data_IF_816765522003
#
_entry.id   IF_816765522003
#
_cell.length_a   1.000
_cell.length_b   1.000
_cell.length_c   1.000
_cell.angle_alpha   90.00
_cell.angle_beta   90.00
_cell.angle_gamma   90.00
#
_symmetry.space_group_name_H-M   'P 1'
#
loop_
_entity.id
_entity.type
_entity.pdbx_description
1 polymer ?
#
# COMPACT_ATOMS: atom_id res chain seq x y z
N UNK A 1 -62.73 39.53 15.05
CA UNK A 1 -63.64 39.49 13.82
C UNK A 1 -63.17 39.07 12.62
N UNK A 2 -63.61 38.10 12.05
CA UNK A 2 -64.82 37.99 11.21
C UNK A 2 -64.67 38.87 9.75
N UNK A 3 -64.52 39.10 8.57
CA UNK A 3 -64.67 37.22 7.70
C UNK A 3 -64.19 37.64 6.37
N UNK A 4 -63.65 37.02 5.35
CA UNK A 4 -64.17 36.64 4.18
C UNK A 4 -64.74 37.78 2.94
N UNK A 5 -64.15 37.65 1.53
CA UNK A 5 -63.52 36.34 0.38
C UNK A 5 -64.24 37.20 -1.03
N UNK A 6 -63.16 36.46 -1.83
CA UNK A 6 -63.14 36.30 -3.10
C UNK A 6 -61.76 36.48 -3.98
N UNK A 7 -61.91 35.35 -4.43
CA UNK A 7 -61.87 34.39 -5.74
C UNK A 7 -61.71 34.50 -7.03
N UNK A 8 -60.38 34.36 -7.53
CA UNK A 8 -60.03 33.27 -9.09
C UNK A 8 -58.97 33.38 -9.36
N UNK A 9 -58.15 32.20 -9.29
CA UNK A 9 -58.09 31.40 -10.73
C UNK A 9 -57.62 29.84 -9.97
N UNK A 10 -58.30 29.10 -10.90
CA UNK A 10 -58.38 27.61 -11.08
C UNK A 10 -57.40 26.89 -10.85
N UNK A 11 -57.25 25.43 -10.26
CA UNK A 11 -56.07 24.26 -10.40
C UNK A 11 -56.60 23.72 -11.68
N UNK A 12 -55.10 22.85 -11.73
CA UNK A 12 -54.82 21.85 -12.65
C UNK A 12 -54.40 21.12 -11.34
N UNK A 13 -54.77 19.56 -11.65
CA UNK A 13 -54.94 18.28 -11.28
C UNK A 13 -54.06 17.63 -12.01
N UNK A 14 -52.60 16.94 -11.40
CA UNK A 14 -51.73 16.08 -11.37
C UNK A 14 -51.98 15.09 -12.94
N UNK A 15 -50.38 14.52 -13.28
CA UNK A 15 -50.81 13.08 -12.77
C UNK A 15 -49.10 12.92 -11.77
N UNK A 16 -49.30 12.39 -11.44
CA UNK A 16 -48.19 11.25 -10.72
C UNK A 16 -47.47 10.28 -11.21
N UNK A 17 -45.91 10.37 -11.90
CA UNK A 17 -45.37 9.22 -12.35
C UNK A 17 -44.14 9.16 -11.29
N UNK A 18 -44.80 8.02 -10.67
CA UNK A 18 -43.97 7.49 -9.75
C UNK A 18 -42.54 6.06 -11.33
N UNK A 19 -41.68 6.79 -11.43
CA UNK A 19 -40.62 5.61 -11.90
C UNK A 19 -39.60 5.43 -10.82
N UNK A 20 -39.37 4.39 -10.30
CA UNK A 20 -38.80 3.56 -9.21
C UNK A 20 -37.32 2.81 -10.31
N UNK A 21 -36.35 3.64 -9.15
CA UNK A 21 -34.95 2.72 -9.24
C UNK A 21 -34.07 2.59 -10.80
N UNK A 22 -33.35 3.78 -10.33
CA UNK A 22 -31.71 3.42 -10.60
C UNK A 22 -31.07 4.08 -9.55
N UNK A 23 -30.69 3.00 -8.34
CA UNK A 23 -29.59 3.58 -7.63
C UNK A 23 -28.42 3.62 -8.48
N UNK A 24 -27.68 4.87 -7.99
CA UNK A 24 -26.69 4.85 -8.53
C UNK A 24 -25.85 4.37 -7.74
N UNK A 25 -25.44 2.74 -7.44
CA UNK A 25 -24.56 1.88 -7.28
C UNK A 25 -23.40 2.32 -8.37
N UNK A 26 -22.86 3.83 -8.31
CA UNK A 26 -21.87 3.56 -8.10
C UNK A 26 -21.14 2.53 -7.76
N UNK A 27 -20.89 1.46 -8.00
CA UNK A 27 -20.24 0.21 -7.19
C UNK A 27 -19.03 1.07 -8.19
N UNK A 28 -18.17 1.10 -6.80
CA UNK A 28 -16.73 1.55 -6.89
C UNK A 28 -16.64 0.93 -8.18
N UNK A 29 -16.04 1.23 -9.09
CA UNK A 29 -15.01 1.08 -10.50
C UNK A 29 -13.58 0.90 -9.65
N UNK A 30 -13.62 -0.48 -9.64
CA UNK A 30 -12.16 -0.53 -9.00
C UNK A 30 -11.12 -0.02 -10.48
N UNK A 31 -10.60 0.90 -9.86
CA UNK A 31 -9.74 1.57 -10.85
C UNK A 31 -8.64 0.22 -10.22
N UNK A 32 -8.34 -0.58 -11.21
CA UNK A 32 -7.33 -0.97 -10.60
C UNK A 32 -5.99 -0.61 -10.99
N UNK A 33 -5.56 -0.39 -9.34
CA UNK A 33 -4.63 0.68 -9.12
C UNK A 33 -3.41 -0.33 -9.95
N UNK A 34 -2.73 -0.10 -11.47
CA UNK A 34 -1.72 -0.96 -11.82
C UNK A 34 -0.90 -1.10 -11.13
N UNK A 35 -0.08 -2.01 -10.66
CA UNK A 35 0.98 -2.50 -9.95
C UNK A 35 1.74 -1.44 -10.43
N UNK A 36 2.85 -1.13 -9.28
CA UNK A 36 4.08 -0.39 -9.77
C UNK A 36 5.13 -1.43 -10.15
N UNK A 37 6.02 -0.82 -10.79
CA UNK A 37 6.90 -2.19 -11.37
C UNK A 37 8.02 -1.75 -10.89
N UNK A 38 8.93 -2.66 -10.34
CA UNK A 38 10.03 -2.98 -9.59
C UNK A 38 11.03 -4.10 -9.93
N UNK A 39 12.11 -4.48 -9.54
CA UNK A 39 13.22 -5.42 -9.56
C UNK A 39 12.47 -6.73 -8.70
N UNK A 40 12.21 -7.55 -9.69
CA UNK A 40 11.31 -9.35 -9.16
C UNK A 40 12.50 -9.68 -9.32
N UNK A 41 12.37 -11.22 -8.86
CA UNK A 41 12.94 -12.41 -8.41
C UNK A 41 12.20 -13.57 -8.98
N UNK A 42 12.04 -14.59 -9.47
CA UNK A 42 11.05 -15.55 -9.32
C UNK A 42 11.15 -16.42 -7.71
N UNK A 43 10.52 -16.22 -7.07
CA UNK A 43 10.08 -16.82 -5.65
C UNK A 43 10.43 -18.36 -5.81
N UNK A 44 11.36 -18.83 -4.90
CA UNK A 44 11.73 -20.30 -4.86
C UNK A 44 10.48 -21.17 -4.33
N UNK A 45 10.32 -22.10 -4.52
CA UNK A 45 9.36 -23.30 -3.67
C UNK A 45 9.56 -23.48 -2.58
N UNK A 46 9.49 -23.07 -0.65
CA UNK A 46 9.88 -23.68 0.46
C UNK A 46 11.46 -22.98 0.74
N UNK A 47 11.02 -21.36 0.27
CA UNK A 47 12.21 -20.80 0.85
C UNK A 47 12.62 -20.70 2.34
N UNK A 48 13.36 -20.91 2.65
CA UNK A 48 14.15 -20.83 4.04
C UNK A 48 14.62 -19.40 4.41
N UNK A 49 14.22 -18.73 5.65
CA UNK A 49 15.10 -17.40 5.77
C UNK A 49 16.31 -17.44 5.85
N UNK A 50 17.25 -16.91 5.31
CA UNK A 50 18.65 -16.65 5.65
C UNK A 50 18.53 -15.40 6.79
N UNK A 51 19.61 -15.64 7.94
CA UNK A 51 19.50 -14.53 8.75
C UNK A 51 20.35 -13.69 8.90
N UNK A 52 20.97 -13.35 7.52
CA UNK A 52 21.12 -12.13 7.47
C UNK A 52 20.12 -11.30 6.66
N UNK A 53 19.89 -10.14 7.01
CA UNK A 53 18.95 -9.52 6.43
C UNK A 53 19.32 -7.99 6.65
N UNK A 54 18.04 -6.85 5.92
CA UNK A 54 18.19 -5.31 5.31
C UNK A 54 17.04 -4.72 6.40
N UNK A 55 17.26 -4.14 6.85
CA UNK A 55 15.71 -2.92 7.40
C UNK A 55 16.22 -1.89 7.63
N UNK A 56 14.80 -1.41 7.30
CA UNK A 56 15.20 0.73 7.72
C UNK A 56 13.41 1.04 7.13
N UNK A 57 13.71 1.79 6.77
CA UNK A 57 11.91 2.44 6.27
C UNK A 57 12.03 2.14 4.28
N UNK A 58 11.12 1.50 4.54
CA UNK A 58 10.63 1.06 3.12
C UNK A 58 10.19 2.38 2.35
N UNK A 59 11.01 2.31 0.87
CA UNK A 59 11.05 2.95 0.07
C UNK A 59 10.97 3.01 -1.18
N UNK A 60 9.83 3.76 -2.35
CA UNK A 60 9.96 3.52 -3.60
C UNK A 60 10.39 4.80 -4.81
N UNK A 61 11.30 4.48 -5.59
CA UNK A 61 11.63 5.38 -6.45
C UNK A 61 12.19 4.95 -7.93
N UNK A 62 11.32 5.53 -9.06
CA UNK A 62 11.91 5.31 -10.12
C UNK A 62 11.86 3.71 -10.46
N UNK A 63 11.33 2.63 -9.88
CA UNK A 63 11.12 1.54 -9.87
C UNK A 63 12.07 0.44 -9.40
N UNK A 64 12.77 1.38 -8.48
CA UNK A 64 13.43 0.70 -7.36
C UNK A 64 12.66 0.66 -5.74
N UNK A 65 11.97 -0.39 -5.28
CA UNK A 65 12.06 -0.56 -4.11
C UNK A 65 13.40 -0.66 -3.24
N UNK A 66 13.68 0.14 -1.81
CA UNK A 66 14.44 0.26 -0.99
C UNK A 66 14.23 0.09 0.74
N UNK A 67 15.23 -0.14 1.54
CA UNK A 67 14.88 0.86 2.54
C UNK A 67 16.18 1.43 2.85
N UNK A 68 15.71 2.66 3.83
CA UNK A 68 16.61 3.16 4.05
C UNK A 68 16.73 2.86 5.45
N UNK A 69 18.49 2.78 6.09
CA UNK A 69 18.86 2.51 7.22
C UNK A 69 18.81 3.61 8.07
N UNK A 70 18.53 3.81 9.75
CA UNK A 70 18.12 4.38 10.59
C UNK A 70 19.51 5.48 10.52
N UNK A 71 20.75 4.94 9.76
CA UNK A 71 22.40 5.77 9.39
C UNK A 71 22.22 6.90 8.31
N UNK A 72 21.41 6.24 7.40
CA UNK A 72 20.71 7.04 6.09
C UNK A 72 21.44 6.39 4.45
N UNK A 73 21.71 5.16 5.23
CA UNK A 73 22.30 4.29 3.69
C UNK A 73 20.77 3.73 3.31
N UNK A 74 20.74 3.55 1.68
CA UNK A 74 20.36 2.90 1.33
C UNK A 74 20.04 1.60 0.14
N UNK A 75 19.80 0.77 0.46
CA UNK A 75 20.05 -0.73 -0.18
C UNK A 75 18.71 -1.23 -0.71
N UNK A 76 18.89 -1.25 -2.25
CA UNK A 76 18.03 -1.63 -3.04
C UNK A 76 17.43 -2.76 -2.78
N UNK A 77 16.04 -3.74 -3.16
CA UNK A 77 15.46 -4.55 -2.86
C UNK A 77 15.05 -4.98 -4.29
N UNK A 78 15.40 -6.31 -4.35
CA UNK A 78 14.55 -7.44 -5.44
C UNK A 78 13.92 -8.11 -4.43
N UNK A 79 12.43 -8.16 -4.89
CA UNK A 79 11.65 -8.77 -4.37
C UNK A 79 11.21 -10.12 -4.77
N UNK A 80 10.70 -11.26 -3.98
CA UNK A 80 9.90 -12.26 -5.15
C UNK A 80 8.70 -11.86 -5.33
N UNK A 81 9.11 -12.06 -7.04
CA UNK A 81 7.39 -11.96 -8.19
C UNK A 81 6.12 -11.82 -7.87
N UNK A 82 6.00 -12.84 -6.49
CA UNK A 82 4.45 -12.73 -5.85
C UNK A 82 3.97 -11.74 -5.37
N UNK A 83 4.79 -10.22 -4.57
CA UNK A 83 4.84 -9.32 -4.35
C UNK A 83 4.75 -8.39 -5.59
N UNK A 84 3.48 -7.79 -5.15
CA UNK A 84 2.76 -6.60 -5.85
C UNK A 84 3.05 -5.28 -5.06
N UNK A 85 3.64 -4.13 -5.88
CA UNK A 85 3.13 -2.70 -5.09
C UNK A 85 1.93 -2.05 -5.54
N UNK A 86 1.00 -1.70 -5.18
CA UNK A 86 -0.42 -1.31 -5.61
C UNK A 86 -0.01 -0.01 -4.40
N UNK A 87 -0.42 1.21 -5.22
CA UNK A 87 -0.21 2.44 -4.92
C UNK A 87 0.92 3.03 -4.08
N UNK A 88 0.46 2.64 -2.57
CA UNK A 88 2.12 2.85 -1.65
C UNK A 88 2.03 1.46 -0.70
N UNK A 89 1.53 0.30 -1.11
CA UNK A 89 1.25 -0.94 -0.39
C UNK A 89 1.98 -1.62 -1.42
N UNK A 90 2.71 -2.42 -0.66
CA UNK A 90 3.86 -3.59 -1.17
C UNK A 90 2.82 -4.98 -0.37
N UNK A 91 2.62 -6.21 -1.29
CA UNK A 91 1.70 -7.41 -0.74
C UNK A 91 2.06 -8.39 -1.48
N UNK A 92 1.71 -9.93 -0.66
CA UNK A 92 1.44 -10.54 -1.32
C UNK A 92 0.28 -11.57 -1.27
N UNK A 93 -0.46 -11.03 -0.51
CA UNK A 93 -1.63 -11.52 0.01
C UNK A 93 -1.75 -12.03 1.21
N UNK A 94 -0.60 -12.16 1.50
CA UNK A 94 -0.15 -13.20 3.07
C UNK A 94 0.42 -11.74 4.05
N UNK A 95 1.11 -11.00 3.30
CA UNK A 95 2.24 -9.91 3.97
C UNK A 95 2.00 -8.70 3.38
N UNK A 96 1.36 -7.56 4.26
CA UNK A 96 1.78 -6.14 3.27
C UNK A 96 2.55 -4.88 3.91
N UNK A 97 2.81 -4.16 3.34
CA UNK A 97 3.90 -3.19 3.94
C UNK A 97 3.47 -2.00 3.01
N UNK A 98 3.46 -0.82 3.92
CA UNK A 98 3.04 0.53 3.38
C UNK A 98 4.71 0.94 3.10
N UNK A 99 4.77 2.13 1.99
CA UNK A 99 5.85 2.69 2.07
C UNK A 99 5.88 3.69 3.09
N UNK A 100 7.31 3.62 3.57
CA UNK A 100 7.27 4.70 4.73
C UNK A 100 7.24 4.18 6.20
N UNK A 101 6.95 2.36 6.03
CA UNK A 101 6.83 1.97 7.54
C UNK A 101 8.07 1.36 7.19
N UNK A 102 9.02 1.29 8.50
CA UNK A 102 9.85 0.20 9.15
C UNK A 102 9.88 -1.32 8.89
N UNK A 103 10.70 -1.49 8.13
CA UNK A 103 10.35 -3.43 7.56
C UNK A 103 11.94 -3.68 7.78
N UNK A 104 12.26 -5.18 7.81
CA UNK A 104 13.38 -5.90 7.95
C UNK A 104 12.43 -7.32 6.83
N UNK A 105 13.59 -7.43 6.41
CA UNK A 105 13.36 -8.47 5.53
C UNK A 105 14.72 -9.75 5.61
N UNK A 106 14.89 -11.25 5.37
CA UNK A 106 15.90 -11.92 5.03
C UNK A 106 16.57 -11.42 3.50
N UNK A 107 17.62 -11.54 3.63
CA UNK A 107 18.13 -11.04 2.09
C UNK A 107 19.81 -11.62 1.77
N UNK A 108 20.11 -12.09 0.81
CA UNK A 108 21.21 -11.81 0.39
C UNK A 108 21.77 -10.91 -0.30
N UNK A 109 22.92 -10.42 -0.35
CA UNK A 109 23.74 -9.22 -1.12
C UNK A 109 24.30 -9.44 -2.28
N UNK A 110 23.48 -8.48 -3.58
CA UNK A 110 24.48 -8.85 -4.76
C UNK A 110 25.69 -8.70 -5.19
N UNK A 111 26.47 -9.18 -5.99
CA UNK A 111 27.35 -8.35 -6.37
C UNK A 111 27.48 -6.99 -7.50
N UNK A 112 28.90 -6.35 -6.90
CA UNK A 112 28.34 -4.55 -8.20
C UNK A 112 28.29 -5.36 -9.35
N UNK A 113 28.46 -5.91 -10.01
CA UNK A 113 28.31 -6.58 -11.59
C UNK A 113 26.71 -7.04 -11.29
N UNK A 114 26.35 -7.80 -10.70
CA UNK A 114 25.10 -8.09 -10.36
C UNK A 114 23.75 -7.24 -10.51
N UNK A 115 24.32 -6.37 -9.40
CA UNK A 115 23.41 -4.97 -9.12
C UNK A 115 23.56 -4.35 -9.98
N UNK A 116 24.27 -3.76 -11.47
CA UNK A 116 24.54 -3.12 -12.23
C UNK A 116 23.59 -3.50 -13.23
N UNK A 117 23.07 -4.46 -13.18
CA UNK A 117 22.34 -5.45 -14.43
C UNK A 117 21.00 -5.14 -14.24
N UNK A 118 20.43 -4.26 -12.20
CA UNK A 118 19.04 -4.14 -12.36
C UNK A 118 18.67 -2.47 -12.77
N UNK A 119 17.28 -2.67 -12.70
CA UNK A 119 16.99 -0.61 -12.60
C UNK A 119 16.92 -0.13 -11.68
N UNK A 120 17.57 -0.72 -10.49
CA UNK A 120 17.43 0.20 -9.36
C UNK A 120 18.94 0.85 -9.08
N UNK A 121 19.03 1.64 -8.67
CA UNK A 121 19.81 3.35 -9.02
C UNK A 121 20.70 3.07 -7.57
N UNK A 122 20.38 2.13 -6.46
CA UNK A 122 21.05 2.25 -5.12
C UNK A 122 22.64 1.42 -5.49
N UNK A 123 23.54 1.64 -4.54
CA UNK A 123 25.08 1.65 -5.31
C UNK A 123 25.13 -0.06 -3.92
N UNK A 124 24.12 -0.47 -3.37
CA UNK A 124 23.97 -1.83 -2.72
C UNK A 124 22.59 -2.24 -3.11
N UNK A 125 22.14 -3.66 -3.41
CA UNK A 125 21.45 -4.41 -3.71
C UNK A 125 20.90 -5.91 -3.06
N UNK A 126 20.27 -5.82 -2.13
CA UNK A 126 19.86 -7.15 -1.51
C UNK A 126 18.57 -7.82 -2.37
N UNK A 127 19.06 -9.31 -2.75
CA UNK A 127 17.91 -10.16 -2.90
C UNK A 127 17.31 -10.70 -1.51
N UNK A 128 15.95 -10.23 -1.61
CA UNK A 128 15.19 -10.84 -0.64
C UNK A 128 14.26 -12.08 -0.39
N UNK A 129 14.98 -13.06 0.84
CA UNK A 129 14.76 -14.45 0.25
C UNK A 129 13.54 -14.31 1.68
N UNK A 130 12.87 -13.83 2.31
CA UNK A 130 11.42 -13.96 3.48
C UNK A 130 11.16 -12.59 3.92
N UNK A 131 10.49 -12.19 4.13
CA UNK A 131 9.94 -11.63 4.89
C UNK A 131 9.51 -11.55 6.05
N UNK A 132 9.54 -10.74 7.11
CA UNK A 132 9.30 -10.74 8.84
C UNK A 132 8.30 -10.09 8.97
N UNK A 133 7.47 -10.40 9.90
CA UNK A 133 6.35 -9.44 10.34
C UNK A 133 7.27 -8.62 10.95
N UNK A 134 6.85 -6.82 11.01
CA UNK A 134 7.90 -5.86 11.69
C UNK A 134 7.10 -5.90 12.92
N UNK A 135 7.44 -6.54 14.13
CA UNK A 135 6.75 -6.32 15.32
C UNK A 135 6.91 -4.70 15.63
N UNK A 136 4.85 -4.14 15.88
CA UNK A 136 4.78 -2.96 16.53
C UNK A 136 5.68 -2.44 17.03
N UNK A 137 6.40 -1.09 16.43
CA UNK A 137 7.61 -0.22 17.86
C UNK A 137 6.81 -0.45 18.97
N UNK A 138 7.84 -0.27 19.94
CA UNK A 138 7.40 -0.59 21.43
C UNK A 138 6.19 1.09 21.49
N UNK A 139 5.04 0.70 22.55
CA UNK A 139 4.05 2.11 22.79
C UNK A 139 5.11 2.73 23.71
N UNK A 140 5.17 4.30 23.31
CA UNK A 140 6.17 5.00 24.67
C UNK A 140 5.18 4.75 25.39
N UNK A 141 6.29 3.91 26.90
CA UNK A 141 5.98 3.60 27.89
C UNK A 141 5.25 5.01 28.47
N UNK A 142 3.97 4.99 28.64
CA UNK A 142 2.92 5.60 29.16
C UNK A 142 3.60 5.49 30.67
N UNK A 143 4.42 6.32 31.60
CA UNK A 143 4.55 6.08 32.72
C UNK A 143 3.12 6.45 32.97
N UNK A 144 1.98 5.45 33.43
CA UNK A 144 0.93 5.97 34.84
C UNK A 144 2.11 6.02 35.90
N UNK A 145 2.42 7.11 36.31
CA UNK A 145 2.97 7.18 37.79
C UNK A 145 1.69 6.89 38.41
N UNK A 146 1.98 6.16 39.46
CA UNK A 146 0.98 5.64 40.87
C UNK A 146 1.09 6.47 41.51
N UNK A 147 -0.11 7.18 42.09
CA UNK A 147 -0.84 7.42 42.75
C UNK A 147 -1.96 7.21 42.93
#
# INVERSE_FOLDING_TARGET
MKHADKSSARPWLAPLAAALLAGCNQEPQAIQARSLPFDTRSAAPNEVPYAEGVGGTLGYRGGCLFVTSPGGGETGLVMPDRFELNADTLSNGHVSYKLGEHVSFSAGFLSREQAAALNCKTPTVAMVVNSFPTEPPPAPYSEEEQD
#
